data_IF_264969814039
#
_entry.id   IF_264969814039
#
_cell.length_a   1.000
_cell.length_b   1.000
_cell.length_c   1.000
_cell.angle_alpha   90.00
_cell.angle_beta   90.00
_cell.angle_gamma   90.00
#
_symmetry.space_group_name_H-M   'P 1'
#
loop_
_entity.id
_entity.type
_entity.pdbx_description
1 polymer ?
#
# COMPACT_ATOMS: atom_id res chain seq x y z
N UNK A 1 -7.95 -26.39 -0.92
CA UNK A 1 -7.28 -25.13 -1.61
C UNK A 1 -7.37 -23.94 -1.16
N UNK A 2 -8.44 -23.96 -0.94
CA UNK A 2 -8.84 -22.06 -0.17
C UNK A 2 -8.13 -21.92 1.10
N UNK A 3 -7.46 -22.57 1.94
CA UNK A 3 -7.48 -22.54 2.99
C UNK A 3 -5.49 -22.31 2.83
N UNK A 4 -4.87 -22.91 1.91
CA UNK A 4 -3.63 -22.14 1.15
C UNK A 4 -3.90 -20.84 0.92
N UNK A 5 -5.03 -20.61 -0.05
CA UNK A 5 -5.18 -19.30 -0.85
C UNK A 5 -4.97 -18.16 0.29
N UNK A 6 -5.90 -18.33 1.19
CA UNK A 6 -6.31 -17.60 2.04
C UNK A 6 -4.60 -17.16 2.96
N UNK A 7 -4.06 -18.11 3.39
CA UNK A 7 -2.82 -18.27 3.82
C UNK A 7 -1.92 -17.15 3.55
N UNK A 8 -1.68 -17.43 1.48
CA UNK A 8 -0.64 -16.88 0.81
C UNK A 8 -1.20 -14.97 0.56
N UNK A 9 -2.11 -15.09 0.56
CA UNK A 9 -3.02 -13.70 0.36
C UNK A 9 -3.40 -12.81 1.37
N UNK A 10 -2.99 -13.39 3.22
CA UNK A 10 -2.65 -12.96 4.04
C UNK A 10 -1.74 -12.55 4.10
N UNK A 11 -0.19 -13.53 4.01
CA UNK A 11 1.34 -13.84 4.00
C UNK A 11 1.24 -12.03 2.93
N UNK A 12 1.17 -12.10 1.63
CA UNK A 12 1.70 -10.95 0.48
C UNK A 12 0.58 -9.70 1.70
N UNK A 13 0.00 -9.60 1.82
CA UNK A 13 -0.67 -8.07 2.65
C UNK A 13 -0.17 -7.86 3.83
N UNK A 14 0.53 -8.61 4.87
CA UNK A 14 1.44 -8.17 5.63
C UNK A 14 2.91 -8.18 5.21
N UNK A 15 3.15 -8.64 4.01
CA UNK A 15 4.56 -8.18 3.77
C UNK A 15 4.75 -6.63 3.07
N UNK A 16 3.45 -6.46 2.33
CA UNK A 16 3.29 -5.42 1.92
C UNK A 16 2.97 -4.24 2.76
N UNK A 17 2.36 -4.95 3.58
CA UNK A 17 2.26 -3.68 4.84
C UNK A 17 3.74 -3.36 5.87
N UNK A 18 4.28 -4.39 6.23
CA UNK A 18 5.36 -4.02 6.34
C UNK A 18 6.54 -3.27 6.04
N UNK A 19 6.53 -3.77 4.59
CA UNK A 19 7.43 -2.77 3.28
C UNK A 19 7.11 -1.07 3.65
N UNK A 20 5.50 -1.28 3.77
CA UNK A 20 4.97 0.79 3.94
C UNK A 20 5.30 0.92 5.22
N UNK A 21 5.64 -0.02 6.34
CA UNK A 21 6.28 1.05 7.14
C UNK A 21 7.78 1.18 7.68
N UNK A 22 8.24 0.55 6.55
CA UNK A 22 9.38 0.98 6.26
C UNK A 22 10.01 2.21 5.26
N UNK A 23 9.32 2.22 4.26
CA UNK A 23 9.07 3.42 3.28
C UNK A 23 8.38 4.77 4.21
N UNK A 24 9.27 5.57 4.84
CA UNK A 24 8.71 7.06 5.05
C UNK A 24 8.42 7.84 3.45
N UNK A 25 9.18 8.11 2.77
CA UNK A 25 8.84 8.73 1.76
C UNK A 25 9.73 8.24 0.20
N UNK A 26 9.05 8.27 -0.52
CA UNK A 26 9.33 8.29 -2.31
C UNK A 26 9.74 8.95 -2.61
N UNK A 27 10.84 10.09 -2.93
CA UNK A 27 11.15 11.11 -3.85
C UNK A 27 11.83 10.90 -5.16
N UNK A 28 10.76 11.08 -6.10
CA UNK A 28 11.08 10.95 -8.03
C UNK A 28 11.92 11.91 -8.06
N UNK A 29 13.16 11.78 -8.18
CA UNK A 29 14.02 12.79 -9.35
C UNK A 29 13.31 12.60 -10.55
N UNK A 30 12.34 12.96 -10.46
CA UNK A 30 11.83 13.86 -12.32
C UNK A 30 12.26 15.04 -12.39
N UNK A 31 13.25 15.67 -13.38
CA UNK A 31 13.31 16.95 -13.36
C UNK A 31 12.13 16.82 -14.42
N UNK A 32 10.96 17.37 -14.10
CA UNK A 32 10.30 18.22 -15.08
C UNK A 32 10.57 19.52 -15.47
N UNK A 33 10.95 19.30 -17.10
CA UNK A 33 11.85 20.66 -17.02
C UNK A 33 10.42 21.60 -17.07
N UNK A 34 10.56 23.00 -16.64
CA UNK A 34 9.83 23.99 -16.13
C UNK A 34 8.75 24.43 -17.65
N UNK A 35 8.18 23.92 -18.02
CA UNK A 35 7.00 24.62 -18.97
C UNK A 35 5.97 24.88 -18.28
N UNK A 36 6.33 26.29 -17.76
CA UNK A 36 5.01 27.21 -17.41
C UNK A 36 4.00 26.89 -17.53
N UNK A 37 3.31 26.04 -17.08
CA UNK A 37 2.01 26.47 -16.95
C UNK A 37 1.01 26.16 -16.12
N UNK A 38 1.17 27.45 -15.00
CA UNK A 38 0.17 27.88 -14.28
C UNK A 38 -0.70 26.98 -14.41
N UNK A 39 -1.35 25.31 -14.55
CA UNK A 39 -2.69 25.10 -13.69
C UNK A 39 -2.67 24.68 -12.22
N UNK A 40 -3.30 25.19 -11.55
CA UNK A 40 -3.32 24.55 -9.57
C UNK A 40 -4.07 23.16 -10.15
N UNK A 41 -3.13 22.38 -10.41
CA UNK A 41 -4.08 21.04 -10.82
C UNK A 41 -3.95 20.45 -9.53
N UNK A 42 -5.83 20.65 -9.41
CA UNK A 42 -6.66 20.59 -8.10
C UNK A 42 -6.57 18.85 -7.94
N UNK A 43 -5.62 18.54 -6.08
CA UNK A 43 -5.70 17.33 -5.77
C UNK A 43 -6.43 16.30 -6.39
N UNK A 44 -6.02 15.02 -8.06
CA UNK A 44 -6.92 14.70 -8.57
C UNK A 44 -7.74 13.67 -7.07
N UNK A 45 -8.96 13.97 -6.95
CA UNK A 45 -9.87 13.06 -6.40
C UNK A 45 -9.89 11.84 -6.95
N UNK A 46 -8.52 10.99 -7.47
CA UNK A 46 -8.45 10.06 -7.81
C UNK A 46 -7.88 8.98 -6.86
N UNK A 47 -7.60 7.75 -6.75
CA UNK A 47 -7.24 6.80 -5.76
C UNK A 47 -5.64 7.02 -5.76
N UNK A 48 -5.08 7.68 -6.64
CA UNK A 48 -3.35 8.27 -7.34
C UNK A 48 -3.05 9.33 -5.71
N UNK A 49 -4.38 10.26 -6.14
CA UNK A 49 -3.79 11.76 -4.94
C UNK A 49 -3.80 10.75 -3.95
N UNK A 50 -4.23 9.99 -3.40
CA UNK A 50 -4.14 9.20 -1.92
C UNK A 50 -2.58 9.33 -1.47
N UNK A 51 -1.88 8.98 -2.70
CA UNK A 51 -0.50 8.70 -2.12
C UNK A 51 0.63 9.50 -2.51
N UNK A 52 0.22 10.20 -2.82
CA UNK A 52 0.60 11.31 -4.03
C UNK A 52 0.69 13.17 -3.65
N UNK A 53 2.14 13.45 -2.75
CA UNK A 53 1.92 14.64 -2.72
C UNK A 53 3.22 15.59 -3.36
N UNK A 54 2.55 16.74 -3.64
CA UNK A 54 3.57 17.82 -5.06
C UNK A 54 4.33 18.42 -4.07
N UNK A 55 5.86 17.90 -3.63
CA UNK A 55 7.07 19.00 -2.53
C UNK A 55 7.02 20.19 -3.29
N UNK A 56 7.22 21.66 -2.33
CA UNK A 56 7.52 22.70 -2.67
C UNK A 56 8.20 23.47 -3.79
N UNK A 57 9.04 22.44 -3.90
CA UNK A 57 10.32 22.29 -5.08
C UNK A 57 9.94 21.85 -6.09
N UNK A 58 8.55 21.52 -7.04
CA UNK A 58 8.00 20.83 -8.00
C UNK A 58 8.14 19.50 -8.41
N UNK A 59 8.82 18.60 -7.00
CA UNK A 59 9.43 17.05 -7.19
C UNK A 59 8.07 16.61 -6.80
N UNK A 60 8.08 15.39 -7.57
CA UNK A 60 6.41 14.39 -7.12
C UNK A 60 7.16 13.50 -6.01
N UNK A 61 5.80 13.71 -4.80
CA UNK A 61 6.94 12.97 -4.01
C UNK A 61 5.47 11.99 -3.39
N UNK A 62 5.82 10.68 -3.30
CA UNK A 62 5.08 9.54 -2.41
C UNK A 62 5.01 9.57 -1.33
N UNK A 63 4.20 10.05 -0.60
CA UNK A 63 3.97 9.64 1.11
C UNK A 63 3.51 8.52 1.05
N UNK A 64 3.00 7.47 1.51
CA UNK A 64 2.41 6.47 1.98
C UNK A 64 1.21 6.91 2.92
N UNK A 65 0.20 6.97 3.03
CA UNK A 65 -0.51 7.29 4.09
C UNK A 65 -0.57 6.60 5.39
N UNK A 66 -0.50 7.06 6.46
CA UNK A 66 -0.36 6.49 7.74
C UNK A 66 -1.08 5.15 7.76
N UNK A 67 -2.64 5.30 8.04
CA UNK A 67 -3.01 4.75 8.14
C UNK A 67 -2.98 2.82 7.06
N UNK A 68 -2.41 3.27 5.60
CA UNK A 68 -2.33 2.13 5.24
C UNK A 68 -1.76 1.05 5.68
N UNK A 69 -0.08 0.98 5.90
CA UNK A 69 0.53 0.02 6.69
C UNK A 69 -0.26 -0.78 7.95
N UNK A 70 -1.01 -0.47 8.55
CA UNK A 70 -1.48 -0.79 9.81
C UNK A 70 -3.18 -1.41 9.03
N UNK A 71 -3.75 -1.24 8.39
CA UNK A 71 -4.72 -1.84 7.62
C UNK A 71 -4.59 -2.60 6.95
N UNK A 72 -3.36 -3.32 6.59
CA UNK A 72 -2.61 -4.42 5.12
C UNK A 72 -2.64 -5.53 6.30
N UNK A 73 -1.24 -4.74 7.43
CA UNK A 73 -0.93 -5.72 8.21
C UNK A 73 -1.79 -6.57 9.24
N UNK A 74 -3.07 -5.63 9.42
CA UNK A 74 -4.14 -6.09 10.87
C UNK A 74 -4.93 -7.33 9.55
N UNK A 75 -5.61 -6.65 8.10
CA UNK A 75 -6.05 -7.72 7.29
C UNK A 75 -5.33 -8.82 7.20
N UNK A 76 -4.18 -8.99 6.64
CA UNK A 76 -3.68 -9.77 6.67
C UNK A 76 -3.18 -10.55 7.63
N UNK A 77 -3.01 -10.03 9.21
CA UNK A 77 -3.33 -11.27 10.36
C UNK A 77 -4.15 -11.74 10.63
N UNK A 78 -5.29 -10.98 10.30
CA UNK A 78 -6.57 -12.23 10.25
C UNK A 78 -6.62 -13.03 9.24
N UNK A 79 -6.42 -13.14 8.21
CA UNK A 79 -6.36 -14.11 6.58
C UNK A 79 -5.83 -15.02 7.31
N UNK A 80 -4.22 -14.81 7.55
CA UNK A 80 -3.23 -16.31 8.70
C UNK A 80 -4.12 -16.36 9.34
N UNK A 81 -4.28 -15.95 10.54
CA UNK A 81 -5.43 -16.75 11.73
C UNK A 81 -6.62 -17.63 11.31
N UNK A 82 -7.31 -16.96 10.01
CA UNK A 82 -8.20 -17.51 9.56
C UNK A 82 -7.88 -18.75 9.07
N UNK A 83 -6.86 -18.86 8.01
CA UNK A 83 -6.14 -19.83 7.19
C UNK A 83 -5.63 -20.89 8.36
N UNK A 84 -4.77 -20.67 8.87
CA UNK A 84 -4.58 -21.68 10.23
C UNK A 84 -5.34 -22.36 11.52
N UNK A 85 -6.55 -21.21 11.23
CA UNK A 85 -7.39 -22.08 12.59
C UNK A 85 -8.95 -22.92 11.74
N UNK A 86 -8.58 -22.79 10.58
CA UNK A 86 -9.33 -23.49 9.22
C UNK A 86 -9.15 -25.32 9.86
N UNK A 87 -9.69 -25.88 10.39
CA UNK A 87 -9.58 -27.61 10.75
C UNK A 87 -9.47 -28.19 9.61
N UNK A 88 -7.85 -29.18 9.60
CA UNK A 88 -7.96 -30.27 8.11
C UNK A 88 -8.96 -30.68 8.09
N UNK A 89 -9.28 -31.08 7.07
CA UNK A 89 -10.32 -32.10 6.38
C UNK A 89 -9.58 -33.65 7.51
N UNK A 90 -10.06 -34.10 8.07
CA UNK A 90 -9.46 -35.53 8.52
C UNK A 90 -10.15 -36.05 7.82
N UNK A 91 -9.68 -36.85 6.33
CA UNK A 91 -10.15 -38.06 5.56
C UNK A 91 -10.00 -39.22 6.88
N UNK A 92 -11.60 -39.85 6.48
CA UNK A 92 -11.69 -41.02 6.80
C UNK A 92 -11.38 -41.58 5.63
#
# INVERSE_FOLDING_TARGET
>A
MFRSLFFNVGLLAVLIGAGLLYVDVIILNVQEEVVVRQQPQKAETSFRGMFTTVSPDGKKMIVPPIWAPYCLMSAGAVALLYATALPRRSGK
#
